data_IF_057466520216
#
_entry.id   IF_057466520216
#
_cell.length_a   1.000
_cell.length_b   1.000
_cell.length_c   1.000
_cell.angle_alpha   90.00
_cell.angle_beta   90.00
_cell.angle_gamma   90.00
#
_symmetry.space_group_name_H-M   'P 1'
#
loop_
_entity.id
_entity.type
_entity.pdbx_description
1 polymer ?
#
# COMPACT_ATOMS: atom_id res chain seq x y z
N UNK A 1 10.50 3.61 8.58
CA UNK A 1 10.52 3.75 7.08
C UNK A 1 11.16 2.68 6.47
N UNK A 2 10.37 1.21 6.08
CA UNK A 2 11.04 0.32 5.47
C UNK A 2 11.08 1.16 4.36
N UNK A 3 12.43 1.12 4.24
CA UNK A 3 13.45 1.44 2.37
C UNK A 3 13.39 0.04 1.96
N UNK A 4 12.11 -0.10 1.06
CA UNK A 4 11.73 -1.41 0.17
C UNK A 4 11.87 -1.06 -1.11
N UNK A 5 12.72 -1.41 -1.70
CA UNK A 5 12.71 -0.80 -3.22
C UNK A 5 13.25 0.49 -3.91
N UNK A 6 13.75 0.89 -4.82
CA UNK A 6 13.73 2.10 -4.89
C UNK A 6 12.40 2.84 -5.41
N UNK A 7 11.55 3.86 -4.72
CA UNK A 7 10.44 4.16 -5.19
C UNK A 7 9.97 4.63 -6.47
N UNK A 8 11.30 4.94 -7.88
CA UNK A 8 11.23 4.97 -9.01
C UNK A 8 10.82 2.86 -9.53
N UNK A 9 11.56 2.42 -9.00
CA UNK A 9 11.35 0.63 -9.18
C UNK A 9 10.07 0.02 -9.45
N UNK A 10 9.38 0.61 -8.01
CA UNK A 10 8.19 0.37 -7.47
C UNK A 10 6.64 0.78 -7.99
N UNK A 11 7.19 2.44 -8.98
CA UNK A 11 6.31 3.22 -9.83
C UNK A 11 6.63 2.65 -11.48
N UNK A 12 7.75 1.86 -11.77
CA UNK A 12 7.95 1.34 -12.97
C UNK A 12 7.26 0.17 -12.84
N UNK A 13 6.79 -0.84 -12.19
CA UNK A 13 6.51 -2.16 -11.95
C UNK A 13 4.89 -1.70 -12.59
N UNK A 14 4.27 -1.09 -12.10
CA UNK A 14 2.74 -0.53 -11.97
C UNK A 14 2.47 0.04 -13.39
N UNK A 15 3.61 0.07 -14.40
CA UNK A 15 2.76 0.55 -15.94
C UNK A 15 2.10 1.04 -16.24
N UNK A 16 0.84 0.96 -16.89
CA UNK A 16 -0.27 2.10 -17.48
C UNK A 16 -0.87 2.43 -15.89
N UNK A 17 -0.88 1.54 -15.19
CA UNK A 17 -1.65 2.33 -13.48
C UNK A 17 -1.15 3.43 -13.27
N UNK A 18 0.14 3.58 -13.40
CA UNK A 18 1.04 5.05 -12.91
C UNK A 18 0.41 6.30 -13.11
N UNK A 19 0.08 6.70 -14.54
CA UNK A 19 -0.78 7.74 -14.57
C UNK A 19 -2.04 7.68 -13.75
N UNK A 20 -3.05 6.93 -14.20
CA UNK A 20 -4.01 6.90 -13.17
C UNK A 20 -3.61 7.18 -12.12
N UNK A 21 -2.56 6.54 -10.87
CA UNK A 21 -2.43 6.89 -9.87
C UNK A 21 -2.15 8.47 -9.19
N UNK A 22 -1.12 9.00 -10.72
CA UNK A 22 -0.42 10.31 -10.45
C UNK A 22 -2.10 11.35 -10.51
N UNK A 23 -2.88 10.81 -11.69
CA UNK A 23 -4.03 11.94 -12.28
C UNK A 23 -4.60 11.91 -10.70
N UNK A 24 -4.86 10.86 -10.50
CA UNK A 24 -5.64 11.05 -8.58
C UNK A 24 -4.96 11.29 -7.65
N UNK A 25 -3.79 12.37 -7.46
CA UNK A 25 -3.04 12.12 -7.08
C UNK A 25 -2.60 11.21 -5.71
N UNK A 26 -2.87 10.76 -6.02
CA UNK A 26 -2.39 8.89 -4.93
C UNK A 26 -0.60 8.77 -5.01
N UNK A 27 -0.25 8.82 -6.52
CA UNK A 27 1.03 8.76 -6.54
C UNK A 27 1.70 9.93 -6.58
N UNK A 28 2.88 10.94 -5.71
CA UNK A 28 3.12 12.39 -6.07
C UNK A 28 4.63 12.28 -6.53
N UNK A 29 4.81 13.00 -6.93
CA UNK A 29 6.19 13.16 -7.75
C UNK A 29 7.11 14.38 -6.98
N UNK A 30 7.55 14.13 -6.26
CA UNK A 30 8.11 15.67 -5.21
C UNK A 30 9.72 15.64 -5.03
N UNK A 31 10.53 16.25 -5.05
CA UNK A 31 11.72 16.31 -4.84
C UNK A 31 12.69 14.88 -5.26
N UNK A 32 12.39 15.13 -6.54
CA UNK A 32 12.75 13.88 -7.03
C UNK A 32 12.85 12.36 -7.50
N UNK A 33 11.55 12.01 -6.11
CA UNK A 33 11.42 10.95 -5.57
C UNK A 33 9.60 10.40 -5.93
N UNK A 34 9.16 9.45 -5.50
CA UNK A 34 7.78 9.46 -6.20
C UNK A 34 7.46 8.93 -4.35
N UNK A 35 6.07 9.42 -4.00
CA UNK A 35 5.40 9.10 -2.74
C UNK A 35 3.88 8.43 -2.65
N UNK A 36 3.34 8.09 -1.81
CA UNK A 36 2.12 7.86 -1.44
C UNK A 36 1.42 8.72 -1.01
N UNK A 37 0.29 9.59 -1.19
CA UNK A 37 -0.76 10.25 -0.55
C UNK A 37 -1.89 9.05 0.26
N UNK A 38 -1.38 9.72 1.80
CA UNK A 38 -2.39 8.47 2.48
C UNK A 38 -3.55 8.84 2.71
N UNK A 39 -3.56 10.52 2.80
CA UNK A 39 -4.92 10.92 3.55
C UNK A 39 -5.42 10.71 1.88
N UNK A 40 -6.87 10.26 2.16
CA UNK A 40 -8.14 9.81 1.30
C UNK A 40 -8.45 11.44 0.75
N UNK A 41 -8.96 12.13 1.17
CA UNK A 41 -9.08 13.23 1.42
C UNK A 41 -8.91 14.17 0.01
N UNK A 42 -7.31 14.08 0.30
CA UNK A 42 -6.30 14.37 -0.81
C UNK A 42 -6.77 14.18 -2.48
N UNK A 43 -6.99 13.04 -2.40
CA UNK A 43 -6.95 12.27 -3.71
C UNK A 43 -8.11 12.57 -4.59
N UNK A 44 -7.48 13.31 -5.85
CA UNK A 44 -8.53 13.54 -7.03
C UNK A 44 -8.95 12.36 -7.82
N UNK A 45 -10.35 11.70 -6.89
CA UNK A 45 -10.81 10.58 -7.82
C UNK A 45 -12.44 10.53 -8.19
N UNK A 46 -12.28 10.92 -10.28
CA UNK A 46 -13.38 11.23 -10.96
C UNK A 46 -14.14 10.37 -10.37
N UNK A 47 -15.99 10.44 -10.87
CA UNK A 47 -16.80 9.65 -10.33
C UNK A 47 -16.77 8.58 -11.28
N UNK A 48 -16.87 7.46 -11.04
CA UNK A 48 -16.66 6.22 -11.47
C UNK A 48 -15.42 5.54 -11.95
N UNK A 49 -14.37 6.44 -11.63
CA UNK A 49 -12.73 5.45 -11.79
C UNK A 49 -12.32 4.79 -10.44
N UNK A 50 -13.15 4.88 -9.06
CA UNK A 50 -13.07 4.31 -7.58
C UNK A 50 -12.50 2.65 -8.35
N UNK A 51 -13.30 1.95 -8.81
CA UNK A 51 -13.15 0.44 -8.80
C UNK A 51 -11.60 0.37 -9.73
N UNK A 52 -11.22 1.39 -10.42
CA UNK A 52 -10.29 1.15 -11.55
C UNK A 52 -8.83 1.82 -10.77
N UNK A 53 -9.16 2.29 -9.49
CA UNK A 53 -8.17 3.06 -8.60
C UNK A 53 -7.45 1.77 -7.61
N UNK A 54 -8.79 1.34 -6.93
CA UNK A 54 -8.58 0.05 -5.88
C UNK A 54 -7.78 -1.27 -7.10
N UNK A 55 -8.15 -1.38 -8.22
CA UNK A 55 -7.63 -2.17 -9.36
C UNK A 55 -6.14 -1.74 -9.48
N UNK A 56 -5.69 -0.60 -9.59
CA UNK A 56 -4.42 -0.33 -9.89
C UNK A 56 -3.77 -0.06 -8.13
N UNK A 57 -4.26 0.04 -7.42
CA UNK A 57 -3.68 0.05 -5.66
C UNK A 57 -2.99 -1.77 -5.80
N UNK A 58 -4.16 -2.43 -6.15
CA UNK A 58 -4.18 -3.86 -6.05
C UNK A 58 -3.00 -4.34 -6.88
N UNK A 59 -2.96 -4.09 -8.43
CA UNK A 59 -1.75 -4.06 -9.16
C UNK A 59 -0.36 -3.77 -8.90
N UNK A 60 -0.17 -2.75 -7.81
CA UNK A 60 0.92 -1.78 -7.76
C UNK A 60 1.79 -2.88 -6.26
N UNK A 61 0.62 -3.47 -5.73
CA UNK A 61 0.54 -4.40 -4.34
C UNK A 61 1.14 -6.12 -5.27
N UNK A 62 1.10 -6.43 -6.44
CA UNK A 62 0.84 -7.79 -6.73
C UNK A 62 2.14 -8.11 -7.64
N UNK A 63 2.95 -6.57 -8.29
CA UNK A 63 3.64 -6.56 -9.17
C UNK A 63 5.11 -6.02 -8.18
N UNK A 64 4.86 -5.62 -6.89
CA UNK A 64 5.94 -5.94 -6.26
C UNK A 64 6.44 -6.74 -4.79
N UNK A 65 7.65 -6.84 -4.55
CA UNK A 65 8.03 -8.04 -3.62
C UNK A 65 7.98 -6.78 -2.17
N UNK A 66 7.96 -7.30 -1.26
CA UNK A 66 8.36 -6.65 0.48
C UNK A 66 8.86 -7.69 0.70
N UNK A 67 10.08 -7.00 1.61
CA UNK A 67 11.47 -7.78 2.28
C UNK A 67 10.36 -8.12 3.91
N UNK A 68 9.59 -8.74 3.83
CA UNK A 68 9.25 -9.26 5.41
C UNK A 68 10.29 -10.42 6.16
N UNK A 69 10.45 -9.64 7.43
CA UNK A 69 10.85 -10.26 8.17
C UNK A 69 12.45 -11.43 7.88
N UNK A 70 13.29 -10.97 6.68
CA UNK A 70 13.96 -10.56 5.54
C UNK A 70 13.68 -12.10 4.35
N UNK A 71 12.82 -12.20 4.73
CA UNK A 71 12.55 -12.96 3.24
C UNK A 71 11.47 -11.70 1.82
N UNK A 72 11.43 -11.96 1.04
CA UNK A 72 10.65 -11.55 0.09
C UNK A 72 9.58 -12.12 0.31
N UNK A 73 8.24 -11.43 -0.07
CA UNK A 73 7.04 -11.86 0.11
C UNK A 73 6.00 -10.78 -1.44
N UNK A 74 5.39 -11.29 -1.83
CA UNK A 74 4.38 -10.80 -2.85
C UNK A 74 3.52 -9.73 -1.90
N UNK A 75 3.65 -8.49 -2.14
CA UNK A 75 3.33 -7.58 -1.57
C UNK A 75 1.97 -7.91 -0.96
N UNK A 76 0.84 -7.99 -2.32
CA UNK A 76 -0.45 -8.65 -2.55
C UNK A 76 -0.99 -9.54 -1.27
N UNK A 77 0.09 -10.41 -1.19
CA UNK A 77 -0.19 -11.77 -0.57
C UNK A 77 0.31 -11.76 0.79
N UNK A 78 1.26 -10.10 1.48
CA UNK A 78 1.60 -10.03 1.98
C UNK A 78 0.42 -8.91 2.73
N UNK A 79 -0.26 -8.33 2.08
CA UNK A 79 -1.37 -7.20 2.51
C UNK A 79 -2.44 -8.55 3.22
N UNK A 80 -3.12 -8.99 1.93
CA UNK A 80 -3.91 -9.95 1.94
C UNK A 80 -3.89 -11.17 3.01
N UNK A 81 -2.96 -11.54 3.55
CA UNK A 81 -2.83 -12.51 4.78
C UNK A 81 -3.27 -11.73 6.14
N UNK A 82 -2.86 -10.39 6.74
CA UNK A 82 -3.09 -9.28 7.17
C UNK A 82 -4.34 -8.89 7.28
N UNK A 83 -5.34 -8.89 6.16
CA UNK A 83 -6.70 -8.81 6.30
C UNK A 83 -7.39 -9.60 6.14
N UNK A 84 -6.86 -10.97 6.22
CA UNK A 84 -8.12 -11.84 6.33
C UNK A 84 -7.95 -12.34 7.51
N UNK A 85 -6.41 -12.26 8.45
CA UNK A 85 -6.85 -12.41 9.62
C UNK A 85 -7.01 -11.31 10.92
N UNK A 86 -7.52 -10.47 10.19
CA UNK A 86 -7.78 -8.98 11.13
C UNK A 86 -9.06 -7.98 11.15
N UNK A 87 -9.61 -8.69 9.83
CA UNK A 87 -11.01 -7.79 9.46
C UNK A 87 -11.96 -7.72 10.49
N UNK A 88 -12.33 -6.78 10.87
CA UNK A 88 -12.96 -6.75 12.16
C UNK A 88 -12.66 -7.32 13.69
N UNK A 89 -11.43 -7.59 13.52
CA UNK A 89 -11.01 -7.69 14.55
C UNK A 89 -10.54 -6.67 15.84
N UNK A 90 -10.69 -4.95 15.19
CA UNK A 90 -10.24 -3.99 16.01
C UNK A 90 -12.07 -3.04 16.27
N UNK A 91 -11.49 -2.58 17.54
CA UNK A 91 -12.78 -1.78 17.62
C UNK A 91 -12.59 0.09 17.46
N UNK A 92 -11.43 0.06 17.11
CA UNK A 92 -10.56 1.44 17.06
C UNK A 92 -9.40 1.71 16.74
N UNK A 93 -9.17 2.76 16.04
CA UNK A 93 -8.33 3.20 14.83
C UNK A 93 -6.84 2.66 15.71
N UNK A 94 -7.13 3.37 16.94
CA UNK A 94 -5.55 3.41 18.04
C UNK A 94 -5.28 1.66 17.83
N UNK A 95 -5.93 0.39 18.32
CA UNK A 95 -5.82 -0.81 17.62
C UNK A 95 -5.44 -1.23 16.62
N UNK A 96 -6.25 -1.22 15.91
CA UNK A 96 -5.93 -1.29 14.50
C UNK A 96 -4.58 -1.22 14.18
N UNK A 97 -3.51 0.37 14.27
CA UNK A 97 -2.79 1.19 14.10
C UNK A 97 -1.03 -0.16 14.88
N UNK A 98 -2.00 -0.17 16.32
CA UNK A 98 -0.88 -1.05 16.90
C UNK A 98 -0.63 -2.08 16.12
N UNK A 99 -2.08 -3.07 15.85
CA UNK A 99 -1.47 -3.90 15.46
C UNK A 99 -0.71 -4.20 13.91
N UNK A 100 -0.98 -3.10 13.16
CA UNK A 100 -0.46 -2.91 11.56
C UNK A 100 1.55 -2.48 12.38
N UNK A 101 1.38 -1.85 13.24
CA UNK A 101 2.75 -1.48 13.72
C UNK A 101 3.75 -3.00 14.34
N UNK A 102 3.09 -3.54 14.84
CA UNK A 102 3.46 -4.76 15.47
C UNK A 102 3.76 -5.87 13.84
N UNK A 103 2.73 -6.04 13.58
CA UNK A 103 2.67 -7.00 12.39
C UNK A 103 3.76 -6.24 11.07
N UNK A 104 4.03 -5.19 10.73
CA UNK A 104 4.81 -4.91 9.61
C UNK A 104 6.31 -5.17 10.55
N UNK A 105 6.39 -4.79 11.67
CA UNK A 105 7.70 -5.14 12.64
C UNK A 105 8.24 -6.79 12.80
N UNK A 106 7.61 -7.59 12.21
CA UNK A 106 7.69 -9.25 12.34
C UNK A 106 6.95 -9.64 13.54
N UNK A 107 6.23 -8.59 14.20
CA UNK A 107 4.94 -9.12 15.52
C UNK A 107 4.04 -10.55 14.55
N UNK A 108 3.47 -10.37 15.46
CA UNK A 108 1.70 -11.16 15.32
C UNK A 108 0.76 -10.64 14.78
N UNK A 109 0.58 -9.36 15.00
CA UNK A 109 -0.57 -8.41 14.92
C UNK A 109 -1.79 -8.56 15.98
N UNK A 110 -1.63 -9.35 17.07
CA UNK A 110 -2.57 -9.68 17.69
C UNK A 110 -2.62 -8.85 18.72
N UNK A 111 -4.03 -8.25 19.26
CA UNK A 111 -4.10 -7.88 20.05
C UNK A 111 -3.66 -7.85 21.67
#
# INVERSE_FOLDING_TARGET
>A
MLEENNPNEVVANIGENRELLTNSQILVYEGGEYRVELKKDDWRVPNGTRDRIDSALYDAMDYNEVTWCGSPQNGHVFTEAYVEGFNGAFETADEYYASINDYVDCGTGEP
#
